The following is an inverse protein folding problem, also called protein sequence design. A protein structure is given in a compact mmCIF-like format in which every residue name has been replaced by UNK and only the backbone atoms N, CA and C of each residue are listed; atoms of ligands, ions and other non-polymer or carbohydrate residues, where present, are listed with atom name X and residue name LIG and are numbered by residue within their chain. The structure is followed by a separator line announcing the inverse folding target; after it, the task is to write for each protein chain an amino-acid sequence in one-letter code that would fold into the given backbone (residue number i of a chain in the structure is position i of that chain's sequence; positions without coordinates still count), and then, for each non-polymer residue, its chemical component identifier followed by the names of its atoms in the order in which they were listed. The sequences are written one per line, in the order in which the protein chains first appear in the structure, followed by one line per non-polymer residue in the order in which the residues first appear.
data_IF_855969530093
#
_entry.id   IF_855969530093
#
_cell.length_a   1.000
_cell.length_b   1.000
_cell.length_c   1.000
_cell.angle_alpha   90.00
_cell.angle_beta   90.00
_cell.angle_gamma   90.00
#
_symmetry.space_group_name_H-M   'P 1'
#
loop_
_entity.id
_entity.type
_entity.pdbx_description
1 polymer ?
#
# COMPACT_ATOMS: atom_id res chain seq x y z
N UNK A 1 -7.55 -18.22 2.86
CA UNK A 1 -6.51 -16.60 3.56
C UNK A 1 -6.67 -15.40 3.37
N UNK A 2 -7.06 -14.97 4.84
CA UNK A 2 -6.70 -13.00 4.68
C UNK A 2 -5.63 -13.03 5.02
N UNK A 3 -5.04 -12.34 4.22
CA UNK A 3 -3.76 -11.00 4.97
C UNK A 3 -4.03 -9.82 6.07
N UNK A 4 -2.84 -10.30 7.27
CA UNK A 4 -3.12 -9.03 7.70
C UNK A 4 -2.12 -7.80 7.75
N UNK A 5 -2.37 -6.85 8.14
CA UNK A 5 -1.46 -5.66 6.96
C UNK A 5 -0.85 -4.81 8.31
N UNK A 6 0.43 -5.15 8.88
CA UNK A 6 0.80 -4.49 10.13
C UNK A 6 1.60 -2.83 9.49
N UNK A 7 1.47 -2.03 10.01
CA UNK A 7 2.17 -0.60 9.39
C UNK A 7 2.71 0.55 10.99
N UNK A 8 3.88 0.71 10.51
CA UNK A 8 4.83 1.68 11.80
C UNK A 8 4.77 2.85 10.92
N UNK A 9 4.62 3.84 11.43
CA UNK A 9 5.07 5.42 11.01
C UNK A 9 5.02 6.28 11.97
N UNK A 10 5.83 6.93 12.10
CA UNK A 10 6.23 8.41 13.37
C UNK A 10 5.24 9.22 13.31
N UNK A 11 4.91 10.03 14.46
CA UNK A 11 4.03 10.95 14.16
C UNK A 11 4.57 12.26 13.42
N UNK A 12 5.85 12.54 13.27
CA UNK A 12 6.52 13.63 12.35
C UNK A 12 6.71 13.08 10.91
N UNK A 13 5.84 12.03 10.72
CA UNK A 13 5.85 11.51 9.07
C UNK A 13 4.36 11.81 8.66
N UNK A 14 3.33 12.55 8.28
CA UNK A 14 2.19 12.66 8.50
C UNK A 14 1.89 11.86 6.52
N UNK A 15 2.66 12.69 5.86
CA UNK A 15 2.48 11.89 4.55
C UNK A 15 2.59 10.38 4.64
N UNK A 16 3.46 10.10 5.10
CA UNK A 16 3.69 8.61 5.08
C UNK A 16 2.96 7.30 5.72
N UNK A 17 2.27 8.01 7.26
CA UNK A 17 0.99 7.54 7.62
C UNK A 17 -0.21 7.66 6.80
N UNK A 18 -0.45 8.67 6.44
CA UNK A 18 -1.48 8.96 5.51
C UNK A 18 -1.64 7.40 4.64
N UNK A 19 -0.57 7.74 3.80
CA UNK A 19 0.17 6.49 2.69
C UNK A 19 -0.40 4.88 3.24
N UNK A 20 0.39 4.63 4.54
CA UNK A 20 0.00 3.98 5.02
C UNK A 20 -1.57 3.09 5.74
N UNK A 21 -2.32 4.35 5.87
CA UNK A 21 -3.76 4.14 6.31
C UNK A 21 -4.46 3.71 4.82
N UNK A 22 -4.24 4.57 3.89
CA UNK A 22 -5.12 4.06 2.43
C UNK A 22 -5.26 2.51 2.16
N UNK A 23 -3.57 2.36 2.30
CA UNK A 23 -3.36 0.89 1.88
C UNK A 23 -4.00 -0.14 2.81
N UNK A 24 -3.72 0.40 4.34
CA UNK A 24 -4.20 -0.52 5.21
C UNK A 24 -5.87 -0.75 4.72
N UNK A 25 -6.69 0.52 4.84
CA UNK A 25 -7.98 0.25 4.80
C UNK A 25 -8.63 -0.23 3.65
N UNK A 26 -7.39 -0.57 2.18
CA UNK A 26 -8.08 -1.41 1.00
C UNK A 26 -7.16 -1.93 0.85
N UNK A 27 -6.84 -3.03 1.61
CA UNK A 27 -5.93 -4.31 1.73
C UNK A 27 -5.87 -5.00 3.12
N UNK A 28 -5.84 -4.48 3.66
CA UNK A 28 -5.91 -5.28 5.00
C UNK A 28 -7.49 -6.51 5.10
N UNK A 29 -7.53 -7.68 5.24
CA UNK A 29 -8.35 -8.73 5.75
C UNK A 29 -8.51 -9.67 4.09
N UNK A 30 -8.17 -8.66 3.38
CA UNK A 30 -7.98 -9.66 1.73
C UNK A 30 -7.43 -10.51 1.69
N UNK A 31 -7.58 -11.66 0.76
CA UNK A 31 -6.39 -12.73 0.40
C UNK A 31 -5.52 -12.29 -0.51
N UNK A 32 -4.02 -13.09 -0.08
CA UNK A 32 -3.21 -13.24 -1.05
C UNK A 32 -3.36 -12.80 -2.40
N UNK A 33 -3.88 -13.51 -3.19
CA UNK A 33 -4.60 -13.60 -4.90
C UNK A 33 -4.82 -12.39 -4.89
N UNK A 34 -6.01 -11.17 -4.17
CA UNK A 34 -6.87 -10.11 -4.02
C UNK A 34 -5.28 -8.93 -4.00
N UNK A 35 -4.69 -9.41 -3.01
CA UNK A 35 -3.36 -7.93 -2.69
C UNK A 35 -2.59 -7.95 -3.91
N UNK A 36 -2.11 -9.44 -4.75
CA UNK A 36 -1.24 -9.25 -5.59
C UNK A 36 -2.72 -8.90 -7.15
N UNK A 37 -3.50 -8.97 -7.35
CA UNK A 37 -4.21 -8.33 -8.16
C UNK A 37 -4.57 -7.34 -8.63
N UNK A 38 -4.58 -6.12 -7.67
CA UNK A 38 -4.77 -4.46 -6.83
C UNK A 38 -3.43 -4.33 -8.31
N UNK A 39 -3.52 -3.05 -9.12
CA UNK A 39 -2.92 -2.65 -10.22
C UNK A 39 -1.65 -1.83 -9.40
N UNK A 40 -0.06 -1.71 -9.84
CA UNK A 40 0.63 -1.35 -9.98
C UNK A 40 0.56 0.10 -9.86
N UNK A 41 0.04 0.81 -10.35
CA UNK A 41 -0.32 2.04 -10.65
C UNK A 41 -1.43 2.78 -10.09
N UNK A 42 -2.13 1.53 -9.41
CA UNK A 42 -3.79 2.49 -8.24
C UNK A 42 -3.19 3.41 -7.37
N UNK A 43 -2.36 3.65 -6.43
CA UNK A 43 -2.52 5.22 -6.22
C UNK A 43 -2.29 5.98 -7.41
N UNK A 44 -1.81 6.07 -8.54
CA UNK A 44 -2.40 7.35 -9.60
C UNK A 44 -4.13 7.80 -9.55
N UNK A 45 -4.95 6.35 -9.43
CA UNK A 45 -5.85 6.30 -9.45
C UNK A 45 -6.43 6.71 -8.40
N UNK A 46 -6.08 6.98 -7.47
CA UNK A 46 -6.64 7.55 -6.38
C UNK A 46 -7.42 9.31 -6.47
N UNK A 47 -7.18 10.40 -7.28
CA UNK A 47 -6.72 11.19 -8.00
C UNK A 47 -6.53 12.58 -6.34
N UNK A 48 -5.45 12.01 -5.81
CA UNK A 48 -4.70 12.71 -5.00
C UNK A 48 -3.49 13.51 -5.91
N UNK A 49 -3.21 13.70 -7.11
CA UNK A 49 -2.58 14.39 -7.69
C UNK A 49 -2.53 15.91 -7.11
N UNK A 50 -3.55 16.24 -7.27
CA UNK A 50 -3.72 17.82 -6.30
C UNK A 50 -3.36 18.14 -5.03
N UNK A 51 -3.47 17.08 -4.04
CA UNK A 51 -3.19 17.27 -2.92
C UNK A 51 -1.75 16.71 -2.80
N UNK A 52 -1.02 15.95 -3.37
CA UNK A 52 0.41 15.56 -3.31
C UNK A 52 1.15 15.18 -4.55
N UNK A 53 2.30 15.71 -4.31
CA UNK A 53 3.26 15.85 -5.74
C UNK A 53 3.55 14.48 -6.39
N UNK A 54 3.72 14.34 -7.57
CA UNK A 54 4.55 13.14 -8.21
C UNK A 54 5.30 12.32 -7.01
N UNK A 55 6.53 13.32 -6.70
CA UNK A 55 7.72 12.52 -5.99
C UNK A 55 7.10 12.14 -4.12
N UNK A 56 6.03 12.21 -4.22
CA UNK A 56 5.56 11.63 -2.86
C UNK A 56 4.67 10.97 -3.19
N UNK A 57 4.13 10.84 -4.10
CA UNK A 57 3.05 9.43 -4.54
C UNK A 57 4.08 8.47 -5.01
N UNK A 58 5.10 8.45 -5.71
CA UNK A 58 6.26 7.42 -5.59
C UNK A 58 6.23 6.61 -4.20
N UNK A 59 6.45 6.83 -3.09
CA UNK A 59 6.36 6.17 -1.78
C UNK A 59 5.23 5.80 -1.54
N UNK A 60 3.76 5.84 -2.11
CA UNK A 60 2.82 4.89 -1.83
C UNK A 60 2.99 3.89 -3.23
N UNK A 61 3.31 4.30 -3.99
CA UNK A 61 3.67 2.97 -5.14
C UNK A 61 4.69 1.97 -4.48
N UNK A 62 5.91 2.83 -4.00
CA UNK A 62 7.17 1.62 -3.65
C UNK A 62 6.62 0.88 -1.91
N UNK A 63 5.48 1.49 -1.63
CA UNK A 63 5.01 0.69 -0.27
C UNK A 63 3.74 -0.42 -0.66
N UNK A 64 3.14 -0.32 -1.45
CA UNK A 64 2.03 -1.16 -2.27
C UNK A 64 3.44 -2.66 -2.81
N UNK A 65 3.80 -1.94 -4.16
CA UNK A 65 5.14 -2.88 -3.99
C UNK A 65 5.84 -3.73 -3.56
N UNK A 66 5.96 -3.18 -1.88
CA UNK A 66 6.90 -3.97 -0.97
C UNK A 66 5.65 -4.60 -0.42
N UNK A 67 4.33 -4.81 -0.44
CA UNK A 67 3.72 -5.56 0.12
C UNK A 67 3.16 -6.46 -0.42
N UNK A 68 2.82 -6.35 -2.08
CA UNK A 68 3.02 -7.24 -3.04
C UNK A 68 4.35 -8.38 -2.79
N UNK A 69 5.49 -7.88 -2.52
CA UNK A 69 6.48 -8.79 -2.78
C UNK A 69 6.67 -9.94 -1.01
N UNK A 70 6.26 -9.31 -0.30
CA UNK A 70 5.85 -9.78 0.84
C UNK A 70 4.90 -11.23 0.72
N UNK A 71 3.74 -10.31 0.87
CA UNK A 71 2.63 -11.71 0.35
C UNK A 71 2.91 -12.82 -0.52
N UNK A 72 3.54 -12.37 -2.01
CA UNK A 72 3.91 -13.46 -2.93
C UNK A 72 4.86 -14.92 -1.99
N UNK A 73 6.11 -14.01 -1.27
CA UNK A 73 6.68 -14.66 -0.93
C UNK A 73 6.15 -15.57 0.17
N UNK A 74 5.49 -15.25 1.12
CA UNK A 74 4.66 -15.67 1.88
C UNK A 74 3.60 -16.83 1.39
N UNK A 75 3.02 -16.63 0.84
CA UNK A 75 1.69 -17.37 -0.63
C UNK A 75 2.52 -18.89 -0.70
N UNK A 76 4.04 -18.68 -0.73
CA UNK A 76 4.54 -19.99 -1.70
C UNK A 76 5.24 -21.13 -0.53
N UNK A 77 4.80 -20.82 0.89
CA UNK A 77 5.39 -21.54 2.16
C UNK A 77 3.85 -22.10 2.41
#
# INVERSE_FOLDING_TARGET
DAVRLYFKAPPEAPTTRGFAGVLHEGLDGLSAAEILAVPDDMPELLGLTRAITPLRMRGMTAMLGRIKRKVAATSRL
#
